data_IF_595429825879
#
_entry.id   IF_595429825879
#
_cell.length_a   1.000
_cell.length_b   1.000
_cell.length_c   1.000
_cell.angle_alpha   90.00
_cell.angle_beta   90.00
_cell.angle_gamma   90.00
#
_symmetry.space_group_name_H-M   'P 1'
#
loop_
_entity.id
_entity.type
_entity.pdbx_description
1 polymer ?
#
# COMPACT_ATOMS: atom_id res chain seq x y z
N UNK A 1 15.02 -2.33 -0.29
CA UNK A 1 14.54 -3.02 1.01
C UNK A 1 13.31 -2.08 1.13
N UNK A 2 12.56 -1.01 0.84
CA UNK A 2 12.08 -0.10 1.05
C UNK A 2 10.54 -0.15 0.02
N UNK A 3 10.50 -1.25 -1.06
CA UNK A 3 9.41 -1.32 -1.88
C UNK A 3 8.80 -2.50 -2.22
N UNK A 4 9.81 -3.51 -1.23
CA UNK A 4 9.00 -4.91 -0.95
C UNK A 4 7.55 -5.14 0.01
N UNK A 5 7.46 -3.90 0.93
CA UNK A 5 7.17 -3.78 2.21
C UNK A 5 5.43 -2.99 1.87
N UNK A 6 5.34 -2.39 0.82
CA UNK A 6 3.65 -2.11 0.25
C UNK A 6 3.04 -3.13 -0.06
N UNK A 7 3.99 -4.52 -1.26
CA UNK A 7 3.20 -5.58 -1.51
C UNK A 7 2.89 -6.03 -0.72
N UNK A 8 3.75 -6.51 0.64
CA UNK A 8 3.06 -7.16 1.67
C UNK A 8 2.29 -6.53 2.36
N UNK A 9 1.84 -5.32 2.54
CA UNK A 9 0.60 -4.94 3.25
C UNK A 9 -0.45 -5.32 2.76
N UNK A 10 -0.87 -4.46 1.08
CA UNK A 10 -1.99 -4.75 0.60
C UNK A 10 -1.92 -6.38 0.78
N UNK A 11 -0.86 -7.61 0.63
CA UNK A 11 -1.23 -8.68 0.46
C UNK A 11 -1.71 -9.52 1.28
N UNK A 12 -0.99 -9.06 2.60
CA UNK A 12 -1.45 -9.49 4.06
C UNK A 12 -2.85 -9.33 4.37
N UNK A 13 -3.34 -7.97 4.26
CA UNK A 13 -4.77 -7.54 4.35
C UNK A 13 -5.51 -8.22 3.34
N UNK A 14 -5.78 -8.91 2.22
CA UNK A 14 -6.38 -9.77 1.04
C UNK A 14 -6.80 -10.96 1.66
N UNK A 15 -5.39 -11.55 2.44
CA UNK A 15 -5.76 -13.14 3.31
C UNK A 15 -6.67 -12.55 4.93
N UNK A 16 -6.12 -11.47 5.30
CA UNK A 16 -6.55 -11.15 6.30
C UNK A 16 -8.39 -11.04 6.47
N UNK A 17 -8.33 -10.81 5.19
CA UNK A 17 -10.23 -10.10 4.78
C UNK A 17 -10.83 -11.23 4.53
N UNK A 18 -10.13 -12.48 3.77
CA UNK A 18 -10.71 -13.70 4.09
C UNK A 18 -10.66 -14.68 5.23
N UNK A 19 -9.77 -14.98 6.08
CA UNK A 19 -9.42 -15.42 7.13
C UNK A 19 -10.63 -14.53 8.54
N UNK A 20 -10.84 -13.36 8.66
CA UNK A 20 -11.72 -12.80 9.25
C UNK A 20 -10.34 -12.05 10.56
N UNK A 21 -8.82 -12.52 10.46
CA UNK A 21 -7.43 -11.97 11.00
C UNK A 21 -7.11 -10.58 10.84
N UNK A 22 -6.61 -10.32 12.23
CA UNK A 22 -5.78 -8.87 12.50
C UNK A 22 -4.76 -8.52 11.98
N UNK A 23 -3.85 -8.84 11.13
CA UNK A 23 -2.73 -8.70 10.66
C UNK A 23 -1.49 -7.61 11.40
N UNK A 24 -0.97 -7.78 12.25
CA UNK A 24 0.16 -6.63 13.32
C UNK A 24 1.22 -6.46 12.64
N UNK A 25 1.07 -5.35 11.81
CA UNK A 25 2.15 -5.09 11.10
C UNK A 25 3.39 -5.09 12.24
N UNK A 26 3.72 -4.75 13.43
CA UNK A 26 4.94 -4.50 13.88
C UNK A 26 5.54 -5.73 14.23
N UNK A 27 4.28 -6.86 14.20
CA UNK A 27 5.20 -8.02 14.43
C UNK A 27 5.35 -8.91 13.05
N UNK A 28 5.18 -8.54 12.21
CA UNK A 28 5.45 -9.00 10.90
C UNK A 28 6.52 -8.49 10.66
N UNK A 29 7.00 -6.83 10.72
CA UNK A 29 8.05 -6.31 10.20
C UNK A 29 9.29 -7.12 11.22
N UNK A 30 9.03 -7.15 12.16
CA UNK A 30 9.90 -7.97 13.45
C UNK A 30 10.24 -9.61 12.89
N UNK A 31 9.71 -10.21 12.47
CA UNK A 31 9.61 -11.72 12.21
C UNK A 31 10.35 -11.79 10.65
N UNK A 32 9.59 -10.59 9.98
CA UNK A 32 10.91 -10.58 8.30
C UNK A 32 12.28 -10.41 8.75
N UNK A 33 12.51 -8.90 9.77
CA UNK A 33 13.88 -8.70 9.84
C UNK A 33 14.30 -10.11 10.49
N UNK A 34 14.17 -10.63 11.65
CA UNK A 34 14.43 -11.25 12.09
C UNK A 34 15.17 -13.08 11.36
N UNK A 35 14.10 -13.49 10.61
CA UNK A 35 14.30 -14.39 9.46
C UNK A 35 15.44 -14.31 8.61
N UNK A 36 15.66 -12.98 7.91
CA UNK A 36 16.82 -12.23 7.82
C UNK A 36 18.21 -12.09 7.98
N UNK A 37 17.96 -12.21 9.20
CA UNK A 37 19.33 -11.93 10.58
C UNK A 37 19.56 -13.43 10.32
N UNK A 38 18.74 -14.55 10.77
CA UNK A 38 18.94 -15.73 10.80
C UNK A 38 19.64 -16.09 9.03
N UNK A 39 19.11 -15.88 8.18
CA UNK A 39 19.49 -16.12 6.79
C UNK A 39 20.89 -15.97 7.01
N UNK A 40 21.53 -14.70 7.61
CA UNK A 40 22.76 -14.11 7.32
C UNK A 40 23.67 -14.96 8.12
N UNK A 41 23.36 -15.26 9.24
CA UNK A 41 23.94 -15.92 10.19
C UNK A 41 24.34 -17.32 9.21
N UNK A 42 23.23 -18.00 8.49
CA UNK A 42 23.16 -19.13 7.60
C UNK A 42 23.93 -19.02 6.66
N UNK A 43 24.34 -18.26 6.13
CA UNK A 43 24.73 -17.97 5.09
C UNK A 43 23.90 -18.16 3.45
N UNK A 44 22.81 -17.85 3.97
CA UNK A 44 21.48 -17.35 3.10
C UNK A 44 21.38 -16.52 1.95
N UNK A 45 20.55 -16.47 1.27
CA UNK A 45 19.83 -15.59 0.27
C UNK A 45 18.80 -14.49 1.18
N UNK A 46 18.88 -13.32 1.14
CA UNK A 46 17.66 -12.86 1.94
C UNK A 46 16.28 -13.47 1.36
N UNK A 47 15.79 -13.66 2.33
CA UNK A 47 14.33 -14.40 2.56
C UNK A 47 13.12 -13.41 1.85
N UNK A 48 12.08 -13.39 1.20
CA UNK A 48 10.56 -12.64 1.66
C UNK A 48 9.52 -13.71 1.33
N UNK A 49 8.40 -12.85 2.39
CA UNK A 49 7.29 -13.57 1.95
C UNK A 49 6.54 -13.87 0.28
N UNK A 50 5.92 -15.13 0.21
CA UNK A 50 5.51 -14.89 -1.22
C UNK A 50 3.66 -14.86 -0.24
N UNK A 51 2.80 -14.40 -1.18
CA UNK A 51 1.18 -14.38 -1.53
C UNK A 51 0.82 -15.88 -2.46
N UNK A 52 1.36 -16.17 -3.18
CA UNK A 52 0.76 -16.94 -4.00
C UNK A 52 1.06 -18.40 -3.03
N UNK A 53 2.04 -18.86 -2.31
CA UNK A 53 2.53 -20.04 -1.44
C UNK A 53 1.03 -19.58 -0.44
N UNK A 54 0.86 -18.37 0.41
CA UNK A 54 0.58 -18.75 1.26
C UNK A 54 -1.52 -18.64 1.21
N UNK A 55 -1.65 -18.08 0.06
CA UNK A 55 -3.14 -18.42 -0.79
C UNK A 55 -3.40 -20.04 -0.95
N UNK A 56 -2.31 -20.80 -1.29
CA UNK A 56 -2.08 -22.47 -2.27
C UNK A 56 -1.91 -23.04 -0.40
N UNK A 57 -1.77 -22.24 0.95
CA UNK A 57 -1.65 -23.00 2.38
C UNK A 57 -3.05 -22.61 2.73
N UNK A 58 -3.27 -21.80 2.41
CA UNK A 58 -5.06 -21.21 2.91
C UNK A 58 -5.76 -22.40 2.07
N UNK A 59 -6.08 -22.35 0.57
CA UNK A 59 -6.74 -23.39 -0.12
C UNK A 59 -6.72 -24.71 0.36
N UNK A 60 -5.35 -25.17 0.96
CA UNK A 60 -4.91 -26.37 1.12
C UNK A 60 -5.73 -26.70 2.55
N UNK A 61 -6.50 -25.60 2.55
CA UNK A 61 -7.28 -25.74 4.43
C UNK A 61 -6.32 -25.71 5.68
N UNK A 62 -5.19 -25.16 5.27
CA UNK A 62 -4.19 -24.68 6.67
C UNK A 62 -4.67 -23.73 7.75
N UNK A 63 -4.93 -24.23 8.61
CA UNK A 63 -5.63 -23.24 9.74
C UNK A 63 -4.75 -22.66 10.52
N UNK A 64 -3.50 -23.28 10.79
CA UNK A 64 -2.25 -23.28 12.03
C UNK A 64 -1.23 -22.48 11.19
N UNK A 65 -0.13 -21.52 12.12
CA UNK A 65 0.87 -21.69 12.00
C UNK A 65 1.98 -22.60 11.81
N UNK A 66 1.64 -23.99 12.33
CA UNK A 66 2.61 -25.27 12.06
C UNK A 66 2.66 -25.55 10.87
N UNK A 67 1.18 -25.41 9.47
CA UNK A 67 1.99 -26.04 8.26
C UNK A 67 2.55 -25.11 7.40
N UNK A 68 3.25 -23.86 7.72
CA UNK A 68 4.41 -23.04 7.12
C UNK A 68 5.58 -24.15 7.70
N UNK A 69 5.83 -24.37 9.22
CA UNK A 69 6.69 -24.88 10.43
C UNK A 69 6.93 -26.35 9.38
N UNK A 70 5.71 -27.09 8.92
CA UNK A 70 5.91 -28.40 8.45
C UNK A 70 6.64 -28.39 6.78
N UNK A 71 6.03 -27.15 6.27
CA UNK A 71 6.09 -27.22 4.87
C UNK A 71 7.80 -27.05 4.92
N UNK A 72 8.33 -25.56 5.67
CA UNK A 72 9.96 -25.36 5.95
C UNK A 72 10.63 -26.57 6.26
N UNK A 73 10.44 -27.45 7.51
CA UNK A 73 11.04 -28.47 7.74
C UNK A 73 10.92 -29.33 6.29
N UNK A 74 9.97 -29.69 5.30
CA UNK A 74 10.55 -30.75 4.80
C UNK A 74 11.32 -30.24 3.42
N UNK A 75 11.21 -28.30 3.40
CA UNK A 75 11.90 -28.36 2.33
C UNK A 75 13.51 -28.32 2.84
N UNK A 76 13.68 -27.97 3.81
CA UNK A 76 14.82 -28.02 4.75
C UNK A 76 15.45 -29.68 4.57
N UNK A 77 14.36 -30.39 5.04
CA UNK A 77 15.09 -31.86 4.43
C UNK A 77 14.92 -32.30 3.40
N UNK A 78 14.61 -32.42 2.54
CA UNK A 78 14.99 -32.37 1.01
C UNK A 78 16.07 -31.71 0.34
N UNK A 79 16.07 -30.24 0.35
CA UNK A 79 17.34 -29.50 0.63
C UNK A 79 18.96 -30.28 0.97
N UNK A 80 18.61 -31.14 2.00
CA UNK A 80 19.59 -32.07 2.95
C UNK A 80 19.99 -33.26 2.57
N UNK A 81 19.03 -33.77 1.71
CA UNK A 81 18.93 -34.94 1.07
C UNK A 81 19.93 -34.53 -0.20
N UNK A 82 19.23 -33.92 -1.27
CA UNK A 82 19.99 -33.93 -2.40
C UNK A 82 21.51 -33.10 -2.32
N UNK A 83 21.93 -32.19 -1.12
CA UNK A 83 23.38 -31.57 -0.80
C UNK A 83 23.92 -33.04 -0.26
N UNK A 84 23.20 -34.36 0.22
CA UNK A 84 23.54 -35.20 0.52
C UNK A 84 24.28 -36.72 -0.70
N UNK A 85 23.00 -36.32 -1.59
CA UNK A 85 23.54 -36.46 -3.28
C UNK A 85 24.42 -37.17 -3.67
N UNK A 86 24.65 -35.17 -3.81
CA UNK A 86 25.74 -34.92 -5.03
C UNK A 86 26.81 -35.45 -4.54
N UNK A 87 26.83 -35.46 -2.77
CA UNK A 87 28.25 -35.89 -2.12
C UNK A 87 28.70 -37.39 -2.24
N UNK A 88 27.32 -37.78 -2.40
CA UNK A 88 27.74 -39.33 -2.84
C UNK A 88 27.75 -39.83 -4.28
N UNK A 89 27.78 -38.59 -5.19
CA UNK A 89 28.53 -39.09 -6.49
C UNK A 89 27.07 -39.14 -7.24
N UNK A 90 25.93 -38.90 -6.68
CA UNK A 90 24.69 -39.15 -7.58
C UNK A 90 24.02 -37.73 -7.54
N UNK A 91 24.25 -36.58 -8.43
CA UNK A 91 23.78 -35.51 -8.72
C UNK A 91 22.19 -35.37 -9.44
N UNK A 92 21.07 -35.94 -8.28
CA UNK A 92 19.60 -35.96 -8.84
C UNK A 92 19.58 -34.50 -9.30
N UNK A 93 19.83 -33.71 -9.29
CA UNK A 93 20.01 -32.40 -9.46
C UNK A 93 19.87 -32.08 -11.54
N UNK A 94 20.77 -33.39 -11.74
CA UNK A 94 21.10 -33.30 -13.24
C UNK A 94 19.89 -34.09 -14.22
N UNK A 95 19.07 -34.49 -13.63
CA UNK A 95 18.16 -35.24 -13.62
C UNK A 95 16.91 -34.19 -13.94
N UNK A 96 16.80 -33.53 -13.56
CA UNK A 96 15.91 -32.33 -13.68
C UNK A 96 15.89 -31.50 -14.82
N UNK A 97 14.90 -31.55 -16.04
CA UNK A 97 14.66 -31.15 -17.42
C UNK A 97 14.79 -29.87 -17.22
N UNK A 98 16.32 -29.19 -17.45
CA UNK A 98 15.94 -27.89 -17.19
C UNK A 98 14.77 -27.26 -18.40
N UNK A 99 14.37 -27.28 -19.61
CA UNK A 99 13.10 -27.38 -19.99
C UNK A 99 11.84 -27.09 -19.71
N UNK A 100 11.46 -28.08 -18.12
CA UNK A 100 10.55 -27.83 -17.62
C UNK A 100 10.28 -26.54 -16.70
N UNK A 101 11.98 -25.97 -16.17
CA UNK A 101 11.57 -24.90 -15.21
C UNK A 101 11.81 -23.20 -15.89
N UNK A 102 12.35 -23.91 -17.08
CA UNK A 102 12.24 -22.68 -17.96
C UNK A 102 10.93 -22.26 -17.97
N UNK A 103 9.83 -23.26 -18.59
CA UNK A 103 8.59 -23.74 -18.50
C UNK A 103 7.62 -23.03 -17.59
N UNK A 104 8.47 -23.29 -16.26
CA UNK A 104 7.69 -22.97 -15.13
C UNK A 104 7.76 -21.00 -14.98
N UNK A 105 9.31 -21.02 -15.12
CA UNK A 105 9.53 -19.48 -15.05
C UNK A 105 8.75 -18.71 -16.03
N UNK A 106 8.45 -18.96 -17.08
CA UNK A 106 7.82 -18.52 -18.35
C UNK A 106 6.11 -18.48 -17.95
N UNK A 107 5.35 -19.52 -17.44
CA UNK A 107 4.08 -19.43 -16.99
C UNK A 107 4.15 -18.89 -15.60
N UNK A 108 5.01 -18.24 -14.67
CA UNK A 108 4.94 -17.68 -13.51
C UNK A 108 4.93 -15.86 -13.98
N UNK A 109 5.95 -15.63 -15.25
CA UNK A 109 6.22 -14.49 -15.81
C UNK A 109 4.51 -14.07 -16.30
N UNK A 110 4.17 -15.03 -16.62
CA UNK A 110 2.48 -14.51 -17.79
C UNK A 110 0.85 -14.32 -16.65
N UNK A 111 1.12 -15.22 -15.11
CA UNK A 111 0.61 -14.68 -13.82
C UNK A 111 0.90 -13.37 -13.63
N UNK A 112 1.90 -12.97 -13.49
CA UNK A 112 2.65 -11.64 -12.74
C UNK A 112 2.37 -10.42 -13.31
N UNK A 113 1.83 -10.85 -14.67
CA UNK A 113 1.34 -9.12 -16.01
C UNK A 113 0.10 -9.03 -16.08
N UNK A 114 -0.34 -8.09 -15.00
CA UNK A 114 -2.06 -7.36 -14.98
C UNK A 114 -2.19 -5.98 -15.80
N UNK A 115 -2.37 -6.53 -16.82
CA UNK A 115 -2.93 -5.62 -17.70
C UNK A 115 -3.81 -4.90 -17.29
N UNK A 116 -4.35 -5.08 -16.74
CA UNK A 116 -5.72 -4.29 -16.32
C UNK A 116 -4.83 -2.90 -14.64
N UNK A 117 -4.36 -3.39 -13.93
CA UNK A 117 -3.71 -2.67 -13.34
C UNK A 117 -2.69 -1.21 -13.73
N UNK A 118 -2.10 -1.81 -15.22
CA UNK A 118 -1.01 -1.05 -15.36
C UNK A 118 -1.96 -0.13 -16.20
N UNK A 119 -2.99 -0.31 -16.90
CA UNK A 119 -3.99 0.87 -17.47
C UNK A 119 -4.78 1.53 -16.53
N UNK A 120 -5.11 1.52 -15.61
CA UNK A 120 -5.68 2.40 -14.52
C UNK A 120 -4.85 2.91 -13.98
N UNK A 121 -2.93 2.73 -13.82
CA UNK A 121 -2.40 3.47 -13.49
C UNK A 121 -2.05 4.65 -14.32
N UNK A 122 -2.03 4.51 -15.93
CA UNK A 122 -2.10 4.93 -17.02
C UNK A 122 -3.16 5.96 -16.88
N UNK A 123 -4.69 5.83 -16.84
CA UNK A 123 -5.40 6.43 -16.47
C UNK A 123 -5.82 7.70 -15.29
N UNK A 124 -4.74 7.46 -14.26
CA UNK A 124 -4.85 7.70 -13.36
C UNK A 124 -4.70 9.43 -13.56
N UNK A 125 -3.20 9.86 -13.73
CA UNK A 125 -2.82 11.22 -13.90
C UNK A 125 -1.71 10.71 -14.58
N UNK A 126 -1.60 12.33 -15.65
CA UNK A 126 -0.19 12.09 -16.54
C UNK A 126 1.02 11.99 -15.88
N UNK A 127 1.24 12.51 -14.81
CA UNK A 127 2.28 12.79 -13.86
C UNK A 127 2.87 10.69 -13.58
N UNK A 128 1.82 10.42 -13.41
CA UNK A 128 1.72 9.00 -12.47
C UNK A 128 2.22 7.79 -13.93
N UNK A 129 1.71 8.26 -14.92
CA UNK A 129 1.90 7.31 -15.96
C UNK A 129 3.18 7.65 -16.46
N UNK A 130 3.76 9.40 -16.69
CA UNK A 130 5.18 9.05 -17.16
C UNK A 130 5.85 8.30 -15.89
N UNK A 131 5.83 8.59 -14.76
CA UNK A 131 6.77 7.44 -13.30
C UNK A 131 6.69 6.30 -14.19
N UNK A 132 5.18 5.78 -14.30
CA UNK A 132 5.17 4.56 -14.88
C UNK A 132 6.51 3.45 -15.82
N UNK A 133 6.19 4.83 -17.32
CA UNK A 133 6.70 4.72 -18.60
C UNK A 133 8.20 4.72 -18.28
N UNK A 134 8.60 5.79 -17.36
CA UNK A 134 10.24 6.43 -17.27
C UNK A 134 10.55 4.93 -16.90
N UNK A 135 10.11 4.66 -15.13
CA UNK A 135 10.31 3.17 -14.68
C UNK A 135 11.13 2.07 -15.56
N UNK A 136 10.01 1.92 -16.43
CA UNK A 136 9.78 0.33 -17.06
C UNK A 136 10.94 0.81 -18.24
N UNK A 137 11.65 1.46 -19.18
CA UNK A 137 12.21 1.80 -20.01
C UNK A 137 14.11 1.69 -18.94
N UNK A 138 14.03 2.43 -17.75
CA UNK A 138 15.07 2.40 -16.80
C UNK A 138 15.60 0.79 -16.64
N UNK A 139 14.33 0.02 -16.06
CA UNK A 139 14.41 -1.56 -15.89
C UNK A 139 14.50 -2.64 -16.99
N UNK A 140 14.41 -2.06 -18.21
CA UNK A 140 15.12 -2.39 -19.13
C UNK A 140 16.37 -1.99 -19.89
N UNK A 141 16.79 -0.80 -19.43
CA UNK A 141 18.09 -0.36 -19.92
C UNK A 141 19.33 -0.54 -18.99
N UNK A 142 19.12 -0.27 -17.49
CA UNK A 142 19.58 -0.57 -16.56
C UNK A 142 19.53 -1.54 -15.53
N UNK A 143 20.42 -1.94 -15.09
CA UNK A 143 20.45 -2.55 -13.81
C UNK A 143 19.55 -2.44 -12.58
N UNK A 144 18.52 -3.12 -12.00
CA UNK A 144 17.21 -3.38 -11.09
C UNK A 144 17.51 -1.81 -10.27
N UNK A 145 18.24 -2.16 -9.67
CA UNK A 145 19.21 -0.86 -8.12
C UNK A 145 19.31 0.15 -9.03
N UNK A 146 19.73 0.94 -10.07
CA UNK A 146 19.76 2.21 -10.51
C UNK A 146 18.10 2.40 -10.99
N UNK A 147 17.58 1.08 -11.52
CA UNK A 147 16.40 1.80 -12.13
C UNK A 147 15.03 2.29 -10.96
N UNK A 148 15.77 1.71 -10.08
CA UNK A 148 14.83 1.64 -8.62
C UNK A 148 14.90 3.51 -8.03
N UNK A 149 16.31 3.46 -7.90
CA UNK A 149 16.51 5.06 -7.53
C UNK A 149 15.94 5.60 -8.13
N UNK A 150 16.19 5.72 -9.63
CA UNK A 150 16.04 6.85 -10.40
C UNK A 150 14.07 6.93 -10.43
N UNK A 151 13.68 5.97 -10.50
CA UNK A 151 12.02 6.03 -10.46
C UNK A 151 11.48 6.53 -8.85
N UNK A 152 12.01 6.27 -8.21
CA UNK A 152 11.96 6.70 -6.68
C UNK A 152 12.24 8.04 -6.46
N UNK A 153 13.11 9.04 -7.26
CA UNK A 153 13.62 10.14 -7.37
C UNK A 153 12.57 10.75 -8.23
N UNK A 154 11.81 10.87 -9.25
CA UNK A 154 11.17 10.93 -10.28
C UNK A 154 9.86 11.27 -9.04
N UNK A 155 9.76 10.25 -8.66
CA UNK A 155 8.14 9.93 -7.60
C UNK A 155 7.90 11.31 -6.77
N UNK A 156 9.59 11.21 -6.02
CA UNK A 156 9.33 12.35 -4.54
C UNK A 156 9.51 13.46 -5.47
N UNK A 157 10.16 14.01 -6.96
CA UNK A 157 10.23 15.21 -7.33
C UNK A 157 8.40 15.58 -7.50
N UNK A 158 7.42 14.63 -8.25
CA UNK A 158 6.59 14.75 -9.03
C UNK A 158 5.84 15.26 -7.26
N UNK A 159 5.81 14.66 -6.60
CA UNK A 159 4.97 14.51 -4.93
C UNK A 159 5.27 15.72 -4.50
N UNK A 160 6.21 16.66 -4.42
CA UNK A 160 6.93 18.20 -4.00
C UNK A 160 6.13 18.59 -5.21
N UNK A 161 6.54 19.04 -6.27
CA UNK A 161 5.59 19.48 -7.27
C UNK A 161 4.11 20.19 -6.80
N UNK A 162 3.29 18.60 -6.53
CA UNK A 162 2.08 18.26 -6.57
C UNK A 162 1.76 18.96 -5.14
N UNK A 163 2.61 18.96 -4.16
CA UNK A 163 2.05 19.53 -2.73
C UNK A 163 2.29 20.99 -2.56
N UNK A 164 3.57 21.11 -3.40
CA UNK A 164 3.85 22.96 -3.19
C UNK A 164 2.77 23.72 -4.13
N UNK A 165 1.55 22.80 -4.56
CA UNK A 165 0.46 23.59 -5.38
C UNK A 165 -0.88 23.87 -4.07
N UNK A 166 -0.65 24.56 -3.13
CA UNK A 166 -1.69 24.33 -2.24
C UNK A 166 -2.82 25.27 -2.87
N UNK A 167 -4.11 24.53 -3.54
CA UNK A 167 -5.37 25.05 -3.40
C UNK A 167 -5.96 25.96 -2.69
N UNK A 168 -6.12 27.52 -2.27
CA UNK A 168 -6.93 28.41 -1.24
C UNK A 168 -8.18 28.53 -1.99
N UNK A 169 -8.69 28.03 -1.07
CA UNK A 169 -10.21 28.22 -1.56
C UNK A 169 -10.86 29.17 -0.32
N UNK A 170 -11.47 30.35 -0.73
CA UNK A 170 -12.02 31.26 -0.07
C UNK A 170 -13.09 31.03 -0.02
N UNK A 171 -13.50 31.11 1.38
CA UNK A 171 -15.21 31.04 1.51
C UNK A 171 -16.02 32.34 2.10
N UNK A 172 -16.75 32.63 1.41
CA UNK A 172 -17.33 33.55 2.72
C UNK A 172 -18.77 33.53 2.30
N UNK A 173 -19.19 34.32 4.08
CA UNK A 173 -20.40 34.20 4.19
C UNK A 173 -21.15 35.20 3.87
N UNK A 174 -22.48 34.46 3.18
CA UNK A 174 -23.53 35.51 2.77
C UNK A 174 -24.48 36.25 3.89
N UNK A 175 -25.37 36.73 4.09
CA UNK A 175 -26.21 37.22 5.01
C UNK A 175 -27.22 36.30 5.70
N UNK A 176 -27.70 35.52 4.60
CA UNK A 176 -28.37 34.67 5.22
C UNK A 176 -27.60 32.90 5.49
N UNK A 177 -26.00 33.03 6.26
CA UNK A 177 -25.34 31.97 6.73
C UNK A 177 -25.46 30.81 5.91
N UNK A 178 -25.16 31.19 4.73
CA UNK A 178 -24.98 29.90 3.79
C UNK A 178 -23.04 30.29 3.09
N UNK A 179 -22.52 29.05 3.33
CA UNK A 179 -21.19 29.27 2.02
C UNK A 179 -21.12 29.22 1.03
N UNK A 180 -21.01 30.61 0.47
CA UNK A 180 -20.84 30.14 -1.14
C UNK A 180 -19.02 30.04 -1.40
N UNK A 181 -18.57 29.34 -2.58
CA UNK A 181 -17.53 29.70 -2.92
C UNK A 181 -17.11 30.64 -3.72
N UNK A 182 -16.12 31.58 -3.26
CA UNK A 182 -15.45 32.77 -4.06
C UNK A 182 -15.27 33.31 -5.20
N UNK A 183 -15.89 32.88 -5.89
CA UNK A 183 -15.57 32.98 -7.54
C UNK A 183 -15.60 34.95 -8.12
N UNK A 184 -14.83 35.26 -7.75
CA UNK A 184 -14.31 36.46 -8.57
C UNK A 184 -15.49 37.25 -8.59
N UNK A 185 -16.02 38.63 -7.73
CA UNK A 185 -16.41 39.99 -8.11
C UNK A 185 -15.54 40.98 -6.96
N UNK A 186 -14.85 41.44 -7.40
CA UNK A 186 -14.48 43.33 -6.92
C UNK A 186 -14.92 43.89 -5.90
N UNK A 187 -14.08 44.71 -4.82
CA UNK A 187 -14.21 45.67 -3.98
C UNK A 187 -15.30 45.20 -2.44
N UNK A 188 -14.58 45.85 -1.71
CA UNK A 188 -14.36 45.67 -0.33
C UNK A 188 -15.53 45.81 0.69
N UNK A 189 -14.73 44.96 2.16
CA UNK A 189 -15.39 45.15 3.49
C UNK A 189 -15.42 44.30 4.06
N UNK A 190 -15.26 43.12 4.37
CA UNK A 190 -15.35 41.70 5.68
C UNK A 190 -14.32 41.00 5.85
N UNK A 191 -14.33 41.13 6.84
CA UNK A 191 -13.26 39.91 7.87
C UNK A 191 -12.78 38.65 7.20
N UNK A 192 -11.69 38.39 6.62
CA UNK A 192 -11.23 37.29 5.90
C UNK A 192 -10.78 36.25 7.14
N UNK A 193 -11.30 35.35 7.44
CA UNK A 193 -11.20 33.90 8.04
C UNK A 193 -11.00 32.97 7.12
N UNK A 194 -9.68 32.76 7.72
CA UNK A 194 -8.14 31.77 6.02
C UNK A 194 -8.50 30.93 6.96
N UNK A 195 -9.53 29.91 6.10
CA UNK A 195 -9.36 28.21 5.99
C UNK A 195 -8.95 27.26 5.49
N UNK A 196 -7.98 27.00 5.03
CA UNK A 196 -7.18 26.06 4.16
C UNK A 196 -7.59 24.81 3.94
N UNK A 197 -8.07 24.43 2.78
CA UNK A 197 -9.10 23.18 2.63
C UNK A 197 -8.04 21.72 2.25
N UNK A 198 -7.43 20.88 3.33
CA UNK A 198 -6.55 20.13 2.57
C UNK A 198 -7.48 18.76 3.13
N UNK A 199 -7.42 18.13 1.61
CA UNK A 199 -8.24 17.68 1.18
C UNK A 199 -8.69 15.74 1.83
N UNK A 200 -8.46 15.47 3.09
CA UNK A 200 -8.35 14.50 3.11
C UNK A 200 -8.79 14.36 4.85
N UNK A 201 -8.59 15.71 5.97
CA UNK A 201 -8.73 16.14 6.86
C UNK A 201 -10.18 16.18 7.53
N UNK A 202 -10.92 17.50 6.45
CA UNK A 202 -11.81 18.30 6.59
C UNK A 202 -13.13 17.28 7.18
N UNK A 203 -13.27 16.48 6.53
CA UNK A 203 -14.85 15.46 6.74
C UNK A 203 -14.98 15.36 8.55
N UNK A 204 -14.03 14.96 8.89
CA UNK A 204 -13.98 15.32 10.50
C UNK A 204 -14.76 15.90 11.40
N UNK A 205 -14.24 17.44 10.59
CA UNK A 205 -14.14 18.72 11.46
C UNK A 205 -15.59 19.90 11.42
N UNK A 206 -15.98 19.03 10.06
CA UNK A 206 -16.93 19.67 10.09
C UNK A 206 -18.48 18.70 10.15
N UNK A 207 -18.15 17.79 10.57
CA UNK A 207 -19.49 16.73 11.63
C UNK A 207 -19.32 17.08 12.70
N UNK A 208 -18.19 17.66 13.55
CA UNK A 208 -18.09 18.01 14.80
C UNK A 208 -18.75 19.70 14.78
N UNK A 209 -18.23 20.88 14.04
CA UNK A 209 -19.05 21.81 14.11
C UNK A 209 -20.54 21.68 13.53
N UNK A 210 -21.24 21.07 12.78
CA UNK A 210 -22.59 20.89 12.91
C UNK A 210 -23.39 20.31 13.88
N UNK A 211 -22.96 19.09 14.90
CA UNK A 211 -23.51 19.23 16.17
C UNK A 211 -22.95 20.09 17.20
N UNK A 212 -21.98 20.76 16.90
CA UNK A 212 -22.31 21.83 18.12
C UNK A 212 -23.43 23.44 17.62
N UNK A 213 -23.49 23.52 16.50
CA UNK A 213 -24.13 24.45 15.93
C UNK A 213 -26.11 24.32 16.14
N UNK A 214 -26.13 22.41 16.23
CA UNK A 214 -27.27 21.89 16.42
C UNK A 214 -27.85 22.01 18.10
N UNK A 215 -26.77 22.11 18.98
CA UNK A 215 -27.04 22.28 20.27
C UNK A 215 -27.23 23.77 20.71
N UNK A 216 -26.73 24.31 20.23
CA UNK A 216 -27.19 25.98 20.48
C UNK A 216 -28.22 26.22 20.10
N UNK A 217 -29.14 25.95 18.86
CA UNK A 217 -30.20 26.03 18.69
C UNK A 217 -31.50 25.71 19.25
N UNK A 218 -31.29 24.60 19.33
CA UNK A 218 -32.21 24.07 20.94
C UNK A 218 -32.33 24.52 22.34
N UNK A 219 -30.90 25.48 22.88
CA UNK A 219 -31.19 25.66 23.75
C UNK A 219 -31.76 27.07 23.83
N UNK A 220 -31.77 28.04 22.40
CA UNK A 220 -32.72 29.17 22.39
C UNK A 220 -34.11 29.16 21.98
N UNK A 221 -34.79 27.59 22.03
CA UNK A 221 -35.93 27.95 21.74
C UNK A 221 -36.59 27.37 22.93
N UNK A 222 -35.73 27.04 23.93
CA UNK A 222 -36.46 26.81 25.51
C UNK A 222 -36.63 28.10 26.46
N UNK A 223 -36.05 29.39 25.82
CA UNK A 223 -35.99 30.18 26.74
C UNK A 223 -37.31 31.47 26.44
N UNK A 224 -38.03 30.93 25.43
CA UNK A 224 -39.01 31.57 24.96
C UNK A 224 -40.15 31.41 25.30
N UNK A 225 -40.71 30.49 26.37
CA UNK A 225 -41.83 30.32 26.62
C UNK A 225 -41.70 30.38 28.29
N UNK A 226 -41.60 31.66 28.97
CA UNK A 226 -41.98 32.07 30.27
C UNK A 226 -43.15 32.91 29.93
N UNK A 227 -44.44 33.18 30.71
CA UNK A 227 -45.26 34.18 30.79
C UNK A 227 -44.90 34.54 32.06
N UNK A 228 -44.91 35.72 32.27
CA UNK A 228 -45.17 36.16 33.59
C UNK A 228 -45.98 37.83 33.11
N UNK A 229 -46.22 38.43 34.31
CA UNK A 229 -46.87 37.60 35.38
C UNK A 229 -48.80 37.56 35.28
#
# INVERSE_FOLDING_TARGET
MLFSHHWKFDDGQTLASKTGDRPDMNQDMFAVGMSNFANAIAGGMPASGSLTRSMLNYESGAQTRFASLISGAYTMGFAMIIAASVKWGVPLIDYVPKAALAGLVIALSFSLFNLRHIRICLRSTTDDAAVLVITFIATLLAPLHVAIFIGVAISITLFLRKASRPYLIEYEFNEAGELRDGRKKTAPDSLHLHCSRRRRFVFWCCRALSHANSADRLRSSDQNHHPAP
#
